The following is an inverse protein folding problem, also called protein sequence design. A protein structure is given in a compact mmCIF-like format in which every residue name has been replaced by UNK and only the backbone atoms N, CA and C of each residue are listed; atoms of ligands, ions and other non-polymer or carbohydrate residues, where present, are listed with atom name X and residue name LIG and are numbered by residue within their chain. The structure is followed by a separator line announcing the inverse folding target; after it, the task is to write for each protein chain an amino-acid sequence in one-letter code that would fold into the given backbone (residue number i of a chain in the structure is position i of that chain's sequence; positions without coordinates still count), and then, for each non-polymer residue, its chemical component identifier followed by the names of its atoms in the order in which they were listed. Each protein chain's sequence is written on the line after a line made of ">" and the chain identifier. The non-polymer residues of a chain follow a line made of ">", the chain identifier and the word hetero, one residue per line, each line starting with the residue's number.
data_IF_420840042367
#
_entry.id   IF_420840042367
#
_cell.length_a   1.000
_cell.length_b   1.000
_cell.length_c   1.000
_cell.angle_alpha   90.00
_cell.angle_beta   90.00
_cell.angle_gamma   90.00
#
_symmetry.space_group_name_H-M   'P 1'
#
loop_
_entity.id
_entity.type
_entity.pdbx_description
1 polymer ?
#
# COMPACT_ATOMS: atom_id res chain seq x y z
N UNK A 1 -3.79 7.06 18.48
CA UNK A 1 -2.59 6.33 17.99
C UNK A 1 -3.35 4.69 17.62
N UNK A 2 -4.47 4.73 17.45
CA UNK A 2 -4.95 3.10 16.69
C UNK A 2 -5.35 3.35 15.78
N UNK A 3 -5.71 4.71 15.31
CA UNK A 3 -5.86 4.86 13.28
C UNK A 3 -4.29 5.02 12.43
N UNK A 4 -3.17 5.04 13.82
CA UNK A 4 -1.61 4.97 12.68
C UNK A 4 -1.28 3.76 12.51
N UNK A 5 -2.21 3.01 13.40
CA UNK A 5 -1.33 1.16 13.30
C UNK A 5 -1.84 0.91 11.78
N UNK A 6 -2.85 0.84 11.00
CA UNK A 6 -2.81 0.39 9.96
C UNK A 6 -2.44 1.42 9.04
N UNK A 7 -1.77 2.46 8.79
CA UNK A 7 -1.02 2.77 7.74
C UNK A 7 0.42 2.22 7.90
N UNK A 8 1.21 1.83 9.15
CA UNK A 8 2.14 0.79 9.23
C UNK A 8 1.96 -0.71 9.00
N UNK A 9 0.96 -1.02 9.74
CA UNK A 9 0.86 -2.70 9.68
C UNK A 9 -0.32 -3.31 9.16
N UNK A 10 -0.16 -4.16 8.15
CA UNK A 10 -1.02 -5.22 7.70
C UNK A 10 -1.49 -6.06 8.54
N UNK A 11 -3.12 -5.53 8.63
CA UNK A 11 -3.83 -6.28 10.03
C UNK A 11 -4.54 -7.37 9.04
N UNK A 12 -4.44 -8.50 10.38
CA UNK A 12 -5.32 -9.52 9.77
C UNK A 12 -6.93 -9.77 9.45
N UNK A 13 -6.97 -10.61 8.23
CA UNK A 13 -8.14 -10.37 7.59
C UNK A 13 -9.97 -10.76 8.90
N UNK A 14 -9.34 -11.29 9.61
CA UNK A 14 -10.20 -11.58 10.49
C UNK A 14 -10.57 -10.37 11.32
N UNK A 15 -9.86 -9.60 11.89
CA UNK A 15 -9.84 -8.37 12.66
C UNK A 15 -10.39 -7.25 11.61
N UNK A 16 -10.31 -7.09 10.27
CA UNK A 16 -10.50 -5.89 9.16
C UNK A 16 -12.33 -6.71 9.42
N UNK A 17 -12.40 -7.59 8.91
CA UNK A 17 -13.50 -8.36 8.96
C UNK A 17 -14.62 -8.21 10.18
N UNK A 18 -13.77 -8.32 11.47
CA UNK A 18 -14.94 -8.06 13.06
C UNK A 18 -14.85 -6.36 12.81
N UNK A 19 -14.27 -5.18 12.38
CA UNK A 19 -14.42 -4.09 12.72
C UNK A 19 -15.28 -3.76 11.61
N UNK A 20 -15.67 -4.03 10.60
CA UNK A 20 -15.98 -3.93 9.44
C UNK A 20 -17.53 -4.17 9.98
N UNK A 21 -17.55 -5.20 10.51
CA UNK A 21 -18.71 -5.76 10.83
C UNK A 21 -19.99 -5.13 12.68
N UNK A 22 -18.69 -4.34 12.99
CA UNK A 22 -18.67 -3.22 14.15
C UNK A 22 -19.75 -2.11 13.52
N UNK A 23 -18.69 -1.89 12.43
CA UNK A 23 -18.64 0.03 11.62
C UNK A 23 -20.52 -0.71 11.76
N UNK A 24 -21.00 -1.84 10.85
CA UNK A 24 -21.82 -1.91 10.33
C UNK A 24 -23.47 -1.84 11.25
N UNK A 25 -22.96 -2.84 11.91
CA UNK A 25 -23.95 -2.82 13.24
C UNK A 25 -24.34 -1.52 14.33
N UNK A 26 -22.73 -0.28 13.88
CA UNK A 26 -23.20 0.73 14.47
C UNK A 26 -23.86 1.77 13.36
N UNK A 27 -23.84 1.82 12.69
CA UNK A 27 -24.53 2.30 11.55
C UNK A 27 -25.83 1.80 11.83
N UNK A 28 -26.72 0.53 11.50
CA UNK A 28 -28.25 0.19 12.01
C UNK A 28 -28.71 0.10 13.06
N UNK A 29 -27.60 -0.05 13.88
CA UNK A 29 -28.18 -0.54 15.14
C UNK A 29 -28.09 0.05 16.01
N UNK A 30 -27.56 1.61 16.09
CA UNK A 30 -26.82 1.98 17.10
C UNK A 30 -26.03 1.60 17.98
N UNK A 31 -25.63 0.23 17.98
CA UNK A 31 -24.86 -0.27 19.24
C UNK A 31 -24.17 -1.40 18.75
N UNK A 32 -22.57 -1.56 19.02
CA UNK A 32 -21.92 -2.74 17.83
C UNK A 32 -22.31 -4.06 18.52
N UNK A 33 -23.14 -4.32 19.74
CA UNK A 33 -23.30 -5.30 19.83
C UNK A 33 -24.55 -6.31 19.84
N UNK A 34 -25.13 -5.22 19.19
CA UNK A 34 -26.91 -5.57 18.66
C UNK A 34 -26.76 -5.85 17.04
N UNK A 35 -27.50 -6.95 16.96
CA UNK A 35 -27.45 -7.35 15.21
C UNK A 35 -28.81 -6.99 14.96
N UNK A 36 -29.27 -5.86 13.55
CA UNK A 36 -30.32 -5.73 12.93
C UNK A 36 -30.30 -6.45 11.77
N UNK A 37 -31.46 -6.58 11.16
CA UNK A 37 -31.29 -7.05 9.81
C UNK A 37 -30.95 -5.54 8.96
N UNK A 38 -30.16 -5.86 8.26
CA UNK A 38 -29.37 -5.07 6.75
C UNK A 38 -30.14 -4.84 5.71
N UNK A 39 -30.70 -4.24 5.66
CA UNK A 39 -31.74 -4.12 4.08
C UNK A 39 -30.66 -3.72 2.79
N UNK A 40 -29.50 -2.76 2.88
CA UNK A 40 -28.85 -2.38 2.17
C UNK A 40 -27.27 -3.11 2.06
N UNK A 41 -27.41 -3.46 1.16
CA UNK A 41 -26.13 -4.24 0.84
C UNK A 41 -25.03 -3.26 0.89
N UNK A 42 -23.82 -4.02 1.69
CA UNK A 42 -23.02 -2.93 2.24
C UNK A 42 -21.64 -2.06 1.39
N UNK A 43 -21.60 -2.93 0.06
CA UNK A 43 -21.34 -2.21 -1.32
C UNK A 43 -21.68 -1.07 -1.39
N UNK A 44 -23.35 -0.99 -1.81
CA UNK A 44 -23.77 -0.01 -1.71
C UNK A 44 -23.20 1.13 -0.74
N UNK A 45 -23.56 1.14 0.82
CA UNK A 45 -23.27 2.20 1.67
C UNK A 45 -21.81 2.23 1.03
N UNK A 46 -20.97 1.58 0.52
CA UNK A 46 -19.32 1.95 0.77
C UNK A 46 -19.41 2.61 -0.82
N UNK A 47 -20.22 2.89 -1.57
CA UNK A 47 -19.93 3.85 -2.94
C UNK A 47 -20.07 5.26 -2.78
N UNK A 48 -19.51 5.98 -3.52
CA UNK A 48 -19.58 7.71 -3.44
C UNK A 48 -20.67 8.27 -3.32
N UNK A 49 -20.42 9.23 -2.50
CA UNK A 49 -21.37 10.18 -2.02
C UNK A 49 -21.97 10.82 -3.75
N UNK A 50 -21.23 10.97 -4.43
CA UNK A 50 -22.16 11.53 -5.73
C UNK A 50 -23.13 10.64 -6.85
N UNK A 51 -23.61 8.86 -5.52
CA UNK A 51 -24.70 8.69 -6.24
C UNK A 51 -25.57 8.35 -5.11
N UNK A 52 -25.52 9.27 -4.58
CA UNK A 52 -26.70 10.04 -3.23
C UNK A 52 -26.37 8.69 -2.30
N UNK A 53 -25.03 8.05 -1.88
CA UNK A 53 -25.18 6.99 -0.53
C UNK A 53 -23.66 7.56 0.29
N UNK A 54 -23.26 7.03 1.44
CA UNK A 54 -22.78 7.04 1.81
C UNK A 54 -21.19 7.36 2.25
N UNK A 55 -20.67 7.22 1.00
CA UNK A 55 -19.30 7.48 0.91
C UNK A 55 -18.34 6.46 1.66
N UNK A 56 -18.84 5.30 2.32
CA UNK A 56 -18.00 5.28 3.73
C UNK A 56 -16.73 4.13 2.86
N UNK A 57 -15.57 4.48 3.14
CA UNK A 57 -14.37 3.72 2.35
C UNK A 57 -13.96 3.02 2.89
N UNK A 58 -14.14 1.43 2.25
CA UNK A 58 -14.01 -0.12 2.85
C UNK A 58 -12.80 -0.17 3.47
N UNK A 59 -12.77 -0.51 5.17
CA UNK A 59 -12.10 -0.56 5.81
C UNK A 59 -10.37 -1.51 5.03
N UNK A 60 -11.13 -2.26 4.03
CA UNK A 60 -9.67 -3.49 3.20
C UNK A 60 -8.95 -1.91 2.26
N UNK A 61 -9.73 -1.36 1.65
CA UNK A 61 -8.48 -0.56 0.51
C UNK A 61 -7.86 0.73 1.23
N UNK A 62 -8.46 1.32 2.28
CA UNK A 62 -8.20 2.09 2.95
C UNK A 62 -6.58 1.33 3.28
N UNK A 63 -6.32 0.44 4.21
CA UNK A 63 -5.49 -0.18 4.61
C UNK A 63 -4.17 -0.54 3.63
N UNK A 64 -4.50 -0.94 2.45
CA UNK A 64 -4.15 -1.58 1.59
C UNK A 64 -3.40 -0.08 0.77
N UNK A 65 -4.12 1.21 0.70
CA UNK A 65 -3.75 2.32 -0.25
C UNK A 65 -2.68 2.80 1.17
N UNK A 66 -2.97 2.99 2.63
CA UNK A 66 -1.92 2.74 2.93
C UNK A 66 -0.72 2.67 3.54
N UNK A 67 -0.58 1.19 3.16
CA UNK A 67 0.27 0.08 3.05
C UNK A 67 1.33 0.94 1.73
N UNK A 68 0.32 1.25 0.86
CA UNK A 68 1.10 1.11 -0.42
C UNK A 68 1.74 2.54 -0.32
N UNK A 69 1.02 3.96 0.29
CA UNK A 69 1.34 4.88 0.39
C UNK A 69 3.04 4.90 1.30
N UNK A 70 3.34 3.85 1.87
CA UNK A 70 4.35 3.93 2.87
C UNK A 70 5.40 3.12 2.24
N UNK A 71 5.02 2.26 1.38
CA UNK A 71 5.67 1.73 -0.19
C UNK A 71 6.58 2.51 -0.60
N UNK A 72 6.29 3.44 -1.30
CA UNK A 72 6.33 4.61 -2.01
C UNK A 72 7.22 5.77 -0.97
N UNK A 73 6.74 5.77 -0.08
CA UNK A 73 7.48 6.85 0.71
C UNK A 73 8.80 6.20 1.31
N UNK A 74 9.11 5.26 1.16
CA UNK A 74 10.15 4.19 1.82
C UNK A 74 10.83 4.15 0.50
N UNK A 75 10.41 4.42 -0.56
CA UNK A 75 11.00 4.77 -1.97
C UNK A 75 11.64 6.04 -1.93
N UNK A 76 10.78 7.31 -2.03
CA UNK A 76 11.28 8.33 -1.98
C UNK A 76 11.88 9.03 -1.20
N UNK A 77 11.75 8.80 0.09
CA UNK A 77 12.16 10.35 1.29
C UNK A 77 13.66 9.22 1.58
N UNK A 78 13.81 10.74 1.81
CA UNK A 78 15.38 11.13 2.36
C UNK A 78 15.58 10.85 3.97
N UNK A 79 14.15 10.08 4.65
CA UNK A 79 14.32 10.28 6.01
C UNK A 79 14.94 9.19 6.74
N UNK A 80 15.63 9.10 8.06
CA UNK A 80 16.56 7.82 8.21
C UNK A 80 15.92 6.42 8.60
N UNK A 81 14.84 6.66 8.62
CA UNK A 81 13.82 5.44 8.63
C UNK A 81 13.96 4.61 7.41
N UNK A 82 13.54 5.60 6.14
CA UNK A 82 13.52 4.78 5.03
C UNK A 82 14.87 4.30 4.29
N UNK A 83 15.64 5.49 4.52
CA UNK A 83 17.11 4.54 4.49
C UNK A 83 17.45 3.50 4.85
N UNK A 84 17.12 3.41 6.16
CA UNK A 84 17.87 2.24 6.90
C UNK A 84 16.80 0.87 6.71
N UNK A 85 15.94 1.16 5.91
CA UNK A 85 14.82 0.01 5.49
C UNK A 85 15.34 -0.04 3.97
N UNK A 86 15.42 0.96 3.39
CA UNK A 86 16.16 0.49 1.40
C UNK A 86 17.06 0.09 2.06
N UNK A 87 18.00 0.26 3.16
CA UNK A 87 19.58 -0.26 2.99
C UNK A 87 19.07 -1.91 3.54
N UNK A 88 18.46 -2.04 4.08
CA UNK A 88 18.13 -3.59 5.05
C UNK A 88 17.26 -4.32 3.67
N UNK A 89 16.14 -3.68 2.96
CA UNK A 89 15.23 -4.53 2.37
C UNK A 89 15.27 -4.11 0.79
N UNK A 90 15.67 -3.32 0.69
CA UNK A 90 15.62 -2.70 -1.15
C UNK A 90 16.86 -3.56 -2.18
N UNK A 91 17.77 -3.80 -1.13
CA UNK A 91 19.39 -4.43 -2.27
C UNK A 91 19.31 -6.05 -2.44
N UNK A 92 18.79 -6.44 -3.64
CA UNK A 92 18.54 -7.42 -4.12
C UNK A 92 17.60 -8.53 -3.42
N UNK A 93 17.32 -9.83 -3.99
CA UNK A 93 16.61 -10.79 -3.39
C UNK A 93 17.68 -11.22 -1.61
N UNK A 94 17.08 -10.63 -1.10
CA UNK A 94 18.60 -11.06 0.37
C UNK A 94 18.09 -12.55 0.55
N UNK A 95 19.42 -13.11 0.55
CA UNK A 95 19.96 -14.71 1.11
C UNK A 95 19.44 -14.75 2.61
N UNK A 96 19.04 -13.85 3.35
CA UNK A 96 18.69 -13.95 4.20
C UNK A 96 17.08 -13.54 4.64
N UNK A 97 16.15 -14.44 5.28
CA UNK A 97 15.31 -14.35 6.12
C UNK A 97 15.41 -12.99 7.69
N UNK A 98 14.90 -11.65 7.23
CA UNK A 98 14.62 -10.75 8.25
C UNK A 98 13.17 -10.69 8.77
N UNK A 99 12.99 -11.65 10.02
CA UNK A 99 11.84 -11.51 10.91
C UNK A 99 11.72 -9.51 10.93
N UNK A 100 10.53 -9.26 10.49
CA UNK A 100 10.16 -7.38 10.84
C UNK A 100 8.75 -7.99 10.59
N UNK A 101 7.97 -7.12 11.30
CA UNK A 101 6.34 -7.32 11.18
C UNK A 101 5.58 -6.18 10.45
N UNK A 102 6.63 -5.39 10.05
CA UNK A 102 6.08 -4.49 8.54
C UNK A 102 6.39 -4.54 7.38
N UNK A 103 7.55 -5.25 7.41
CA UNK A 103 7.77 -5.64 5.61
C UNK A 103 7.31 -6.23 5.02
N UNK A 104 6.06 -7.27 5.50
CA UNK A 104 5.47 -8.14 5.26
C UNK A 104 4.44 -7.31 4.35
N UNK A 105 3.63 -6.63 4.79
CA UNK A 105 2.94 -5.65 4.68
C UNK A 105 2.97 -5.01 3.22
N UNK A 106 4.57 -4.26 3.05
CA UNK A 106 5.08 -3.44 2.38
C UNK A 106 5.40 -4.27 0.94
N UNK A 107 6.12 -5.20 1.58
CA UNK A 107 6.60 -6.23 0.09
C UNK A 107 5.71 -6.47 -1.14
N UNK A 108 4.32 -6.63 -0.12
CA UNK A 108 2.86 -7.15 -1.02
C UNK A 108 3.00 -6.08 -2.44
N UNK A 109 3.20 -5.14 -1.19
CA UNK A 109 2.78 -3.57 -2.48
C UNK A 109 4.02 -2.56 -2.95
N UNK A 110 5.05 -3.73 -2.81
CA UNK A 110 6.23 -2.94 -3.47
C UNK A 110 6.62 -3.12 -5.13
N UNK A 111 6.38 -4.08 -5.88
CA UNK A 111 6.14 -4.39 -6.97
C UNK A 111 5.11 -3.54 -7.53
N UNK A 112 4.27 -3.51 -6.64
CA UNK A 112 3.01 -2.55 -7.08
C UNK A 112 3.37 -0.83 -7.41
N UNK A 113 3.70 -0.66 -6.07
CA UNK A 113 4.56 0.55 -6.01
C UNK A 113 5.42 0.88 -7.45
N UNK A 114 6.49 0.24 -7.24
CA UNK A 114 7.46 0.20 -8.14
C UNK A 114 6.91 0.49 -9.97
N UNK A 115 6.29 -0.03 -10.09
CA UNK A 115 5.49 -0.18 -11.72
C UNK A 115 4.71 1.09 -11.51
N UNK A 116 3.68 1.73 -10.55
CA UNK A 116 3.10 2.88 -10.78
C UNK A 116 4.08 4.15 -10.67
N UNK A 117 5.05 4.10 -10.34
CA UNK A 117 5.97 5.16 -9.55
C UNK A 117 6.92 5.20 -11.02
N UNK A 118 7.74 6.70 -11.24
CA UNK A 118 8.03 7.02 -12.46
C UNK A 118 9.17 8.00 -11.73
N UNK A 119 10.33 8.43 -12.45
CA UNK A 119 11.53 8.95 -11.54
C UNK A 119 11.33 10.36 -12.34
N UNK A 120 11.37 11.16 -11.51
CA UNK A 120 11.59 12.46 -11.96
C UNK A 120 12.92 12.87 -11.71
N UNK A 121 13.29 13.84 -13.05
CA UNK A 121 14.88 14.38 -13.19
C UNK A 121 15.24 15.56 -12.00
N UNK A 122 15.81 15.41 -11.62
CA UNK A 122 17.00 16.73 -10.24
C UNK A 122 18.05 16.70 -10.51
N UNK A 123 19.32 16.75 -9.51
CA UNK A 123 20.33 16.59 -9.90
C UNK A 123 21.30 15.82 -10.69
N UNK A 124 20.33 14.54 -11.02
CA UNK A 124 21.30 13.59 -12.02
C UNK A 124 22.32 12.64 -11.30
N UNK A 125 22.50 13.02 -10.01
CA UNK A 125 23.91 12.36 -9.14
C UNK A 125 23.45 10.69 -9.01
N UNK A 126 22.36 10.55 -8.47
CA UNK A 126 21.32 9.84 -8.06
C UNK A 126 20.15 8.77 -8.61
N UNK A 127 20.93 9.17 -10.38
CA UNK A 127 19.40 8.07 -11.00
C UNK A 127 20.71 7.43 -11.56
N UNK A 128 20.23 6.40 -12.17
CA UNK A 128 20.58 4.85 -13.13
C UNK A 128 19.34 5.93 -14.42
N UNK A 129 20.34 5.97 -15.39
CA UNK A 129 19.73 6.16 -16.62
C UNK A 129 19.00 4.80 -17.38
N UNK A 130 19.84 3.83 -17.35
CA UNK A 130 19.09 2.39 -17.85
C UNK A 130 18.24 1.98 -16.92
N UNK A 131 17.97 1.64 -15.62
CA UNK A 131 17.56 0.63 -14.75
C UNK A 131 16.24 1.07 -14.66
N UNK A 132 16.30 2.61 -14.65
CA UNK A 132 15.00 3.56 -13.93
C UNK A 132 13.84 3.49 -14.71
N UNK A 133 12.60 3.24 -14.23
CA UNK A 133 11.70 3.58 -15.37
C UNK A 133 11.09 5.17 -15.51
N UNK A 134 11.25 5.80 -16.35
CA UNK A 134 11.12 7.05 -17.34
C UNK A 134 10.15 7.68 -17.44
N UNK A 135 9.12 6.32 -18.55
CA UNK A 135 8.24 7.00 -19.53
C UNK A 135 7.01 6.13 -19.01
N UNK A 136 7.22 4.43 -18.05
CA UNK A 136 5.97 3.40 -18.17
C UNK A 136 7.18 2.30 -18.11
N UNK A 137 7.64 2.09 -19.06
CA UNK A 137 8.54 1.41 -19.32
C UNK A 137 10.19 1.82 -19.01
N UNK A 138 11.10 0.33 -18.35
CA UNK A 138 12.14 0.77 -18.51
C UNK A 138 13.31 1.01 -19.74
N UNK A 139 14.19 1.43 -20.40
CA UNK A 139 14.54 1.58 -21.12
C UNK A 139 15.56 0.64 -21.64
N UNK A 140 15.98 -0.58 -20.66
CA UNK A 140 16.13 -2.05 -21.22
C UNK A 140 15.18 -2.62 -21.30
N UNK A 141 13.93 -2.72 -21.02
CA UNK A 141 12.77 -3.21 -21.53
C UNK A 141 12.53 -2.41 -23.04
N UNK A 142 12.56 -1.06 -23.15
CA UNK A 142 11.95 -1.08 -24.40
C UNK A 142 13.41 -0.66 -25.32
N UNK A 143 14.53 -1.16 -25.16
CA UNK A 143 15.50 -1.48 -26.30
C UNK A 143 15.86 -2.77 -26.21
N UNK A 144 15.27 -3.95 -25.10
CA UNK A 144 15.79 -4.97 -25.75
C UNK A 144 17.11 -5.12 -25.39
N UNK A 145 17.79 -4.65 -24.44
CA UNK A 145 18.84 -4.71 -23.66
C UNK A 145 19.44 -6.07 -23.09
N UNK A 146 20.42 -6.46 -23.89
CA UNK A 146 20.58 -8.42 -23.26
C UNK A 146 21.34 -8.15 -21.93
N UNK A 147 20.56 -8.40 -20.87
CA UNK A 147 21.26 -8.85 -19.41
C UNK A 147 22.94 -9.38 -19.42
N UNK A 148 23.40 -9.33 -20.30
CA UNK A 148 25.20 -10.02 -20.57
C UNK A 148 25.70 -8.64 -19.88
N UNK A 149 25.06 -7.36 -20.32
CA UNK A 149 26.24 -5.79 -20.28
C UNK A 149 25.67 -5.58 -18.57
N UNK A 150 24.92 -6.12 -17.59
CA UNK A 150 25.11 -5.99 -16.82
C UNK A 150 25.91 -6.00 -15.16
#
# INVERSE_FOLDING_TARGET
>A
MLVYSFHIYSWPAQLIKKVGSNIRNFIWAGDISVRKLVTVAWYKVCSQTNEGRLGLRFLKLLIKSALLKLAWEMMSSNHDWACLYRNRFGSKPLTKYFKSSIWPGIKDNWSLAKSNSIWLIGNGHNINFRTNNWLGDTLVDSLQIPETLH
#
